data_IF_647442088573
#
_entry.id   IF_647442088573
#
_cell.length_a   1.000
_cell.length_b   1.000
_cell.length_c   1.000
_cell.angle_alpha   90.00
_cell.angle_beta   90.00
_cell.angle_gamma   90.00
#
_symmetry.space_group_name_H-M   'P 1'
#
loop_
_entity.id
_entity.type
_entity.pdbx_description
1 polymer ?
#
# COMPACT_ATOMS: atom_id res chain seq x y z
N UNK A 1 76.68 20.35 37.55
CA UNK A 1 76.28 19.24 37.02
C UNK A 1 74.42 19.17 38.05
N UNK A 2 73.54 20.24 38.09
CA UNK A 2 72.46 19.78 38.55
C UNK A 2 71.18 20.89 37.92
N UNK A 3 71.49 21.20 36.61
CA UNK A 3 70.39 21.72 36.39
C UNK A 3 69.33 21.41 35.36
N UNK A 4 69.91 20.07 35.00
CA UNK A 4 69.53 19.43 33.31
C UNK A 4 68.60 18.66 33.24
N UNK A 5 67.96 17.97 34.64
CA UNK A 5 67.19 16.75 34.92
C UNK A 5 65.76 17.47 35.53
N UNK A 6 65.30 19.08 35.17
CA UNK A 6 64.34 19.42 35.93
C UNK A 6 62.98 19.90 34.65
N UNK A 7 63.76 19.45 33.14
CA UNK A 7 62.65 19.87 32.21
C UNK A 7 62.68 18.82 31.07
N UNK A 8 62.89 17.90 31.33
CA UNK A 8 62.34 16.42 30.81
C UNK A 8 61.42 16.04 31.84
N UNK A 9 61.08 15.86 32.94
CA UNK A 9 59.58 15.67 33.63
C UNK A 9 58.41 16.53 32.82
N UNK A 10 58.79 17.37 33.00
CA UNK A 10 57.09 18.17 32.53
C UNK A 10 56.83 18.37 30.90
N UNK A 11 57.63 17.51 30.00
CA UNK A 11 57.15 17.22 28.39
C UNK A 11 56.41 15.80 28.31
N UNK A 12 56.64 14.85 29.37
CA UNK A 12 55.81 13.69 29.05
C UNK A 12 55.01 13.61 30.49
N UNK A 13 54.15 14.63 30.75
CA UNK A 13 52.82 14.79 31.47
C UNK A 13 51.80 15.53 30.53
N UNK A 14 52.11 16.17 29.63
CA UNK A 14 51.30 16.57 28.82
C UNK A 14 50.59 15.88 27.17
N UNK A 15 51.11 14.86 27.18
CA UNK A 15 50.66 14.02 26.44
C UNK A 15 49.68 12.42 26.48
N UNK A 16 48.77 13.01 27.66
CA UNK A 16 48.62 11.70 28.36
C UNK A 16 47.03 12.14 28.68
N UNK A 17 46.34 13.30 27.83
CA UNK A 17 44.87 13.72 27.92
C UNK A 17 44.50 13.70 26.14
N UNK A 18 44.36 12.61 25.95
CA UNK A 18 43.49 11.94 24.93
C UNK A 18 42.30 11.82 25.40
N UNK A 19 41.50 12.39 25.37
CA UNK A 19 39.90 12.43 25.52
C UNK A 19 39.57 11.61 24.84
N UNK A 20 38.83 10.69 25.81
CA UNK A 20 37.95 9.29 25.14
C UNK A 20 37.02 10.28 24.70
N UNK A 21 36.43 10.87 24.18
CA UNK A 21 34.97 11.10 23.61
C UNK A 21 34.43 9.74 23.81
N UNK A 22 32.92 9.92 24.67
CA UNK A 22 32.05 9.06 24.90
C UNK A 22 31.88 8.51 23.65
N UNK A 23 31.78 7.78 23.27
CA UNK A 23 31.53 6.91 21.74
C UNK A 23 30.06 6.65 21.67
N UNK A 24 29.22 7.50 22.22
CA UNK A 24 27.53 7.82 22.51
C UNK A 24 27.19 8.78 21.34
N UNK A 25 28.20 9.29 20.65
CA UNK A 25 27.98 10.34 19.62
C UNK A 25 27.60 9.84 18.07
N UNK A 26 28.01 8.48 17.91
CA UNK A 26 27.79 7.76 16.50
C UNK A 26 26.07 7.53 17.01
N UNK A 27 25.81 8.21 16.16
CA UNK A 27 23.78 7.81 15.67
C UNK A 27 24.03 7.01 15.37
N UNK A 28 23.28 5.49 16.04
CA UNK A 28 22.93 4.13 15.49
C UNK A 28 22.96 4.49 13.63
N UNK A 29 23.80 3.36 13.43
CA UNK A 29 23.39 3.62 12.01
C UNK A 29 21.88 2.86 11.33
N UNK A 30 21.75 3.56 10.98
CA UNK A 30 19.61 3.37 10.60
C UNK A 30 19.25 1.59 9.76
N UNK A 31 18.93 0.98 10.13
CA UNK A 31 18.56 -0.03 10.03
C UNK A 31 18.35 0.06 8.01
N UNK A 32 18.63 -0.66 7.27
CA UNK A 32 17.67 -0.77 6.07
C UNK A 32 16.93 -1.44 5.72
N UNK A 33 15.96 -0.97 5.26
CA UNK A 33 14.53 -1.96 4.47
C UNK A 33 14.27 -1.38 3.52
N UNK A 34 13.89 -3.09 2.58
CA UNK A 34 13.31 -2.59 1.34
C UNK A 34 11.81 -2.99 1.51
N UNK A 35 10.60 -1.81 0.89
CA UNK A 35 9.57 -1.68 0.80
C UNK A 35 9.06 -1.84 -0.65
N UNK A 36 7.80 -2.36 -1.08
CA UNK A 36 7.27 -1.55 -2.29
C UNK A 36 6.34 -0.94 -2.27
N UNK A 37 5.27 -0.48 -3.09
CA UNK A 37 4.27 -0.11 -3.14
C UNK A 37 3.32 0.02 -4.55
N UNK A 38 1.81 -0.44 -4.63
CA UNK A 38 1.52 -1.46 -6.20
C UNK A 38 1.02 -0.48 -7.14
N UNK A 39 1.18 0.33 -6.82
CA UNK A 39 -0.05 1.99 -7.00
C UNK A 39 0.03 3.19 -7.56
N UNK A 40 0.08 4.24 -8.49
CA UNK A 40 -0.39 5.39 -8.15
C UNK A 40 -1.53 5.73 -8.34
N UNK A 41 -1.86 5.89 -7.02
CA UNK A 41 -3.51 6.10 -6.61
C UNK A 41 -3.12 6.55 -4.82
N UNK A 42 -4.43 7.60 -4.60
CA UNK A 42 -4.15 8.12 -3.35
C UNK A 42 -4.25 6.82 -2.13
N UNK A 43 -4.59 5.65 -2.48
CA UNK A 43 -4.47 4.61 -1.27
C UNK A 43 -3.38 4.58 -0.99
N UNK A 44 -2.14 5.03 -1.81
CA UNK A 44 -0.54 4.89 -1.24
C UNK A 44 -0.23 6.18 -0.75
N UNK A 45 -1.12 7.04 -0.44
CA UNK A 45 -0.51 8.22 0.31
C UNK A 45 -0.03 7.75 1.76
N UNK A 46 -0.52 7.15 2.36
CA UNK A 46 0.07 6.86 3.71
C UNK A 46 1.60 6.53 4.20
N UNK A 47 2.01 5.60 2.80
CA UNK A 47 3.72 5.20 2.96
C UNK A 47 4.21 6.39 2.41
N UNK A 48 3.79 7.28 1.22
CA UNK A 48 4.41 8.41 0.12
C UNK A 48 4.49 9.39 1.72
N UNK A 49 3.72 9.78 2.45
CA UNK A 49 3.88 10.71 3.30
C UNK A 49 4.52 10.24 4.78
N UNK A 50 4.55 8.99 5.19
CA UNK A 50 5.37 8.36 5.82
C UNK A 50 7.28 8.94 5.26
N UNK A 51 7.37 8.53 4.27
CA UNK A 51 8.47 8.52 3.68
C UNK A 51 9.35 9.90 3.75
N UNK A 52 8.32 11.18 3.21
CA UNK A 52 8.63 12.25 3.08
C UNK A 52 8.77 12.78 4.38
N UNK A 53 8.30 12.80 5.11
CA UNK A 53 7.80 13.74 6.92
C UNK A 53 9.34 12.79 7.76
N UNK A 54 10.25 11.72 6.72
CA UNK A 54 11.24 10.82 7.23
C UNK A 54 11.01 10.21 8.96
N UNK A 55 9.84 9.75 8.35
CA UNK A 55 9.16 8.82 9.76
C UNK A 55 9.89 7.43 10.02
N UNK A 56 10.04 7.35 8.97
CA UNK A 56 10.83 5.54 8.96
C UNK A 56 12.11 5.78 9.82
N UNK A 57 13.20 7.20 9.49
CA UNK A 57 13.97 7.59 9.70
C UNK A 57 14.15 7.75 11.38
N UNK A 58 12.83 8.38 11.85
CA UNK A 58 12.88 8.86 13.33
C UNK A 58 12.57 7.52 13.81
N UNK A 59 12.40 6.60 13.08
CA UNK A 59 12.23 4.98 14.08
C UNK A 59 13.22 4.08 13.77
N UNK A 60 14.22 4.47 13.55
CA UNK A 60 15.72 4.02 13.19
C UNK A 60 15.47 3.38 11.89
N UNK A 61 15.09 3.57 10.94
CA UNK A 61 14.61 3.02 9.92
C UNK A 61 15.21 3.87 8.34
N UNK A 62 15.87 3.08 7.66
CA UNK A 62 16.11 3.76 6.02
C UNK A 62 15.09 2.74 5.33
N UNK A 63 14.33 3.26 4.38
CA UNK A 63 13.53 2.50 4.20
C UNK A 63 13.96 3.51 2.23
N UNK A 64 14.12 1.83 1.55
CA UNK A 64 14.38 1.77 0.01
C UNK A 64 12.40 1.69 -0.22
N UNK A 65 11.70 2.65 -0.92
CA UNK A 65 10.78 2.13 -1.72
C UNK A 65 10.66 2.24 -2.86
N UNK A 66 10.15 1.26 -3.45
CA UNK A 66 10.27 0.89 -4.81
C UNK A 66 8.66 0.75 -5.20
N UNK A 67 8.89 1.33 -6.36
CA UNK A 67 7.43 1.29 -7.14
C UNK A 67 7.28 -0.06 -8.13
N UNK A 68 6.15 -0.92 -7.70
CA UNK A 68 6.37 -2.36 -8.77
C UNK A 68 4.87 -2.33 -8.68
N UNK A 69 4.25 -1.98 -10.26
CA UNK A 69 3.31 -2.23 -10.96
C UNK A 69 2.83 -3.38 -11.16
N UNK A 70 1.34 -3.81 -10.52
CA UNK A 70 0.77 -4.91 -10.37
C UNK A 70 0.79 -5.75 -9.63
N UNK A 71 -0.11 -5.98 -8.77
CA UNK A 71 -0.15 -6.92 -7.24
C UNK A 71 0.61 -8.11 -7.36
N UNK A 72 0.42 -9.29 -8.63
CA UNK A 72 0.94 -10.00 -8.36
C UNK A 72 2.97 -10.43 -7.91
N UNK A 73 3.35 -9.55 -9.06
CA UNK A 73 4.62 -8.89 -8.55
C UNK A 73 5.21 -8.37 -8.31
N UNK A 74 4.07 -7.59 -7.14
CA UNK A 74 4.64 -7.12 -5.63
C UNK A 74 4.99 -8.37 -4.61
N UNK A 75 3.68 -8.56 -4.81
CA UNK A 75 3.82 -10.54 -3.85
C UNK A 75 5.16 -11.40 -3.94
N UNK A 76 5.48 -11.69 -5.59
CA UNK A 76 6.51 -12.52 -6.12
C UNK A 76 7.84 -11.71 -5.41
N UNK A 77 7.78 -10.05 -5.50
CA UNK A 77 9.52 -9.79 -5.30
C UNK A 77 9.29 -10.12 -3.34
N UNK A 78 7.72 -9.89 -2.62
CA UNK A 78 7.73 -10.19 -1.27
C UNK A 78 8.09 -11.65 -0.68
N UNK A 79 7.63 -12.95 -1.52
CA UNK A 79 7.76 -14.44 -1.63
C UNK A 79 9.43 -14.71 -1.18
N UNK A 80 10.12 -13.82 -2.86
CA UNK A 80 11.61 -14.10 -3.11
C UNK A 80 12.31 -13.08 -2.14
N UNK A 81 12.15 -12.34 -0.99
CA UNK A 81 12.47 -11.82 -0.22
C UNK A 81 13.75 -10.69 -0.77
N UNK A 82 13.22 -10.02 -2.28
CA UNK A 82 13.81 -8.91 -2.49
C UNK A 82 12.97 -7.53 -1.51
N UNK A 83 11.83 -7.49 -0.94
CA UNK A 83 11.56 -6.79 -0.25
C UNK A 83 10.88 -7.14 1.08
N UNK A 84 10.68 -6.16 2.04
CA UNK A 84 10.78 -6.91 3.32
C UNK A 84 8.69 -6.72 3.67
N UNK A 85 8.27 -5.33 3.03
CA UNK A 85 7.29 -5.30 3.38
C UNK A 85 6.22 -4.43 2.13
N UNK A 86 5.33 -4.91 1.64
CA UNK A 86 4.95 -4.31 0.70
C UNK A 86 3.32 -4.14 0.89
N UNK A 87 3.03 -2.60 0.60
CA UNK A 87 2.20 -1.96 0.59
C UNK A 87 1.21 -2.14 -1.02
N UNK A 88 0.13 -2.61 -0.48
CA UNK A 88 -0.78 -3.56 -1.95
C UNK A 88 -2.00 -3.40 -0.88
N UNK A 89 -3.48 -3.89 -2.46
CA UNK A 89 -4.54 -4.25 -1.83
C UNK A 89 -4.40 -6.00 -1.60
N UNK A 90 -4.99 -6.48 -0.25
CA UNK A 90 -5.00 -7.92 0.42
C UNK A 90 -4.92 -9.22 -0.99
N UNK A 91 -5.44 -9.02 -1.81
CA UNK A 91 -6.36 -9.91 -3.14
C UNK A 91 -5.16 -10.62 -3.41
N UNK A 92 -3.56 -10.11 -4.15
CA UNK A 92 -3.00 -11.25 -4.70
C UNK A 92 -2.29 -11.62 -3.32
N UNK A 93 -2.21 -11.41 -2.05
CA UNK A 93 -1.14 -11.98 -1.21
C UNK A 93 -2.23 -13.39 -0.60
N UNK A 94 -3.47 -12.64 -0.59
CA UNK A 94 -4.76 -13.93 -0.33
C UNK A 94 -4.32 -15.12 -0.97
N UNK A 95 -4.47 -14.70 -2.30
CA UNK A 95 -4.34 -15.87 -3.09
C UNK A 95 -3.09 -16.82 -3.45
N UNK A 96 -1.80 -15.91 -3.18
CA UNK A 96 -0.30 -16.42 -2.74
C UNK A 96 -0.74 -17.72 -1.45
N UNK A 97 -1.27 -16.92 -0.09
CA UNK A 97 -1.35 -18.04 0.94
C UNK A 97 -2.66 -19.05 0.39
N UNK A 98 -3.91 -19.01 -0.11
CA UNK A 98 -4.12 -19.55 -0.30
C UNK A 98 -3.16 -21.54 -0.81
N UNK A 99 -2.44 -20.63 -1.85
CA UNK A 99 -1.54 -21.83 -2.09
C UNK A 99 -0.37 -22.17 -1.57
N UNK A 100 -0.62 -21.97 -0.30
CA UNK A 100 0.99 -22.20 0.56
C UNK A 100 2.00 -21.37 0.88
N UNK A 101 2.08 -20.09 0.19
CA UNK A 101 2.89 -19.06 0.20
C UNK A 101 2.79 -18.72 1.58
N UNK A 102 3.84 -18.40 2.48
CA UNK A 102 4.20 -17.70 3.61
C UNK A 102 3.98 -16.17 3.96
N UNK A 103 2.65 -15.74 2.98
CA UNK A 103 2.28 -14.27 3.09
C UNK A 103 1.40 -14.03 3.98
N UNK A 104 1.30 -13.02 4.79
CA UNK A 104 0.36 -12.36 5.62
C UNK A 104 0.00 -10.67 5.59
N UNK A 105 -1.10 -10.55 6.09
CA UNK A 105 -2.16 -8.84 6.01
C UNK A 105 -1.47 -8.72 7.73
N UNK A 106 -0.87 -7.67 7.44
CA UNK A 106 -0.65 -7.22 9.41
C UNK A 106 -1.09 -5.84 9.43
N UNK A 107 -1.85 -5.11 8.55
CA UNK A 107 -2.13 -4.10 8.50
C UNK A 107 -3.01 -3.38 7.32
N UNK A 108 -4.69 -3.08 7.41
CA UNK A 108 -5.23 -3.01 6.67
C UNK A 108 -6.19 -1.57 7.39
N UNK A 109 -6.09 -0.41 6.49
CA UNK A 109 -6.49 1.04 6.72
C UNK A 109 -7.98 1.20 6.41
N UNK A 110 -8.03 0.70 5.11
CA UNK A 110 -9.59 0.88 4.43
C UNK A 110 -9.69 -0.96 4.17
N UNK A 111 -11.17 -1.11 4.00
CA UNK A 111 -11.63 -2.00 3.79
C UNK A 111 -12.73 -2.11 3.18
N UNK A 112 -13.08 -1.15 2.32
CA UNK A 112 -14.05 -0.90 1.17
C UNK A 112 -13.67 -1.01 0.02
N UNK A 113 -14.84 -1.81 -0.84
CA UNK A 113 -14.55 -2.06 -2.27
C UNK A 113 -15.13 -0.54 -2.59
N UNK A 114 -14.11 -0.06 -3.88
CA UNK A 114 -14.72 1.59 -4.42
C UNK A 114 -14.11 1.71 -5.70
N UNK A 115 -14.65 0.36 -6.24
CA UNK A 115 -14.09 0.04 -7.83
C UNK A 115 -15.55 0.35 -8.81
N UNK A 116 -15.01 0.94 -9.71
CA UNK A 116 -16.03 0.79 -11.14
C UNK A 116 -15.27 0.33 -12.24
N UNK A 117 -16.48 -0.06 -12.81
CA UNK A 117 -16.40 -0.58 -14.71
C UNK A 117 -16.16 0.80 -15.50
N UNK A 118 -15.82 1.58 -15.89
CA UNK A 118 -15.46 2.67 -16.69
C UNK A 118 -15.28 2.28 -17.83
N UNK A 119 -16.63 2.75 -19.20
CA UNK A 119 -16.71 2.73 -20.53
C UNK A 119 -16.67 3.92 -21.74
N UNK A 120 -16.54 3.60 -22.34
CA UNK A 120 -16.36 4.17 -23.65
C UNK A 120 -18.00 5.32 -23.63
N UNK A 121 -17.92 6.27 -24.16
CA UNK A 121 -19.28 6.99 -23.88
C UNK A 121 -20.74 6.66 -24.48
N UNK A 122 -20.29 5.76 -25.78
CA UNK A 122 -21.23 4.77 -26.94
C UNK A 122 -21.73 3.85 -26.19
N UNK A 123 -20.80 3.40 -24.75
CA UNK A 123 -21.68 2.10 -23.75
C UNK A 123 -22.27 2.52 -23.32
N UNK A 124 -23.78 1.68 -22.72
CA UNK A 124 -25.01 2.10 -21.95
C UNK A 124 -25.32 1.05 -21.17
N UNK A 125 -25.21 -0.22 -21.83
CA UNK A 125 -25.76 -1.25 -21.06
C UNK A 125 -24.25 -2.59 -20.89
N UNK A 126 -24.80 -3.11 -20.20
CA UNK A 126 -23.45 -4.34 -19.90
C UNK A 126 -23.47 -5.40 -21.09
N UNK A 127 -24.76 -5.58 -21.72
CA UNK A 127 -24.71 -6.43 -22.96
C UNK A 127 -23.60 -5.81 -24.07
N UNK A 128 -23.56 -4.65 -23.96
CA UNK A 128 -22.80 -3.89 -25.18
C UNK A 128 -21.04 -4.44 -25.56
N UNK A 129 -21.11 -4.82 -23.89
CA UNK A 129 -19.77 -5.21 -23.55
C UNK A 129 -19.11 -6.42 -24.41
N UNK A 130 -20.04 -7.37 -25.09
CA UNK A 130 -19.86 -8.65 -26.12
C UNK A 130 -19.01 -8.27 -26.91
N UNK A 131 -18.20 -9.04 -27.29
CA UNK A 131 -16.55 -8.42 -28.62
C UNK A 131 -15.99 -7.37 -28.11
N UNK A 132 -16.55 -6.68 -27.09
CA UNK A 132 -15.36 -5.25 -26.77
C UNK A 132 -13.80 -5.75 -26.10
N UNK A 133 -12.98 -4.48 -25.87
CA UNK A 133 -11.58 -5.31 -25.18
C UNK A 133 -11.39 -4.37 -23.96
N UNK A 134 -11.62 -5.03 -23.08
CA UNK A 134 -11.95 -4.64 -21.58
C UNK A 134 -10.16 -4.44 -21.20
N UNK A 135 -9.81 -3.62 -20.13
CA UNK A 135 -8.58 -3.62 -19.69
C UNK A 135 -8.53 -3.53 -18.27
N UNK A 136 -7.42 -4.31 -18.14
CA UNK A 136 -6.37 -4.37 -16.48
C UNK A 136 -5.61 -4.40 -16.06
N UNK A 137 -5.06 -4.19 -14.76
CA UNK A 137 -3.61 -4.03 -14.52
C UNK A 137 -2.50 -5.38 -15.35
N UNK A 138 -2.96 -6.31 -14.22
CA UNK A 138 -2.43 -7.72 -14.75
C UNK A 138 -3.16 -8.47 -14.54
N UNK A 139 -2.79 -9.89 -15.01
CA UNK A 139 -3.50 -10.81 -14.78
C UNK A 139 -3.49 -11.21 -13.22
N UNK A 140 -4.42 -11.76 -12.51
CA UNK A 140 -4.55 -12.13 -10.81
C UNK A 140 -4.89 -11.09 -10.28
N UNK A 141 -4.59 -9.57 -10.52
CA UNK A 141 -4.79 -9.06 -9.75
C UNK A 141 -6.47 -7.97 -9.39
N UNK A 142 -6.43 -7.29 -8.13
CA UNK A 142 -8.15 -6.98 -8.13
C UNK A 142 -8.43 -6.45 -9.30
N UNK A 143 -7.97 -5.70 -9.73
CA UNK A 143 -8.90 -5.66 -11.14
C UNK A 143 -9.20 -6.29 -12.64
N UNK A 144 -8.39 -7.25 -12.15
CA UNK A 144 -8.99 -8.61 -13.14
C UNK A 144 -9.94 -9.40 -12.91
N UNK A 145 -9.76 -9.43 -11.44
CA UNK A 145 -10.95 -10.09 -10.72
C UNK A 145 -12.39 -9.41 -10.80
N UNK A 146 -12.26 -8.11 -10.38
CA UNK A 146 -13.46 -7.21 -10.28
C UNK A 146 -14.01 -7.29 -11.60
N UNK A 147 -12.75 -7.19 -12.65
CA UNK A 147 -13.71 -7.15 -14.75
C UNK A 147 -14.44 -8.87 -14.19
N UNK A 148 -13.96 -9.70 -13.81
CA UNK A 148 -14.30 -11.06 -14.34
C UNK A 148 -15.66 -10.91 -13.80
N UNK A 149 -15.87 -10.71 -12.27
CA UNK A 149 -16.81 -10.73 -11.14
C UNK A 149 -18.17 -9.88 -11.89
N UNK A 150 -17.00 -8.77 -12.58
CA UNK A 150 -18.70 -7.86 -13.22
C UNK A 150 -19.26 -8.17 -14.27
N UNK A 151 -18.47 -9.31 -15.09
CA UNK A 151 -18.68 -9.90 -16.37
C UNK A 151 -19.79 -10.77 -16.22
N UNK A 152 -19.26 -12.15 -14.77
CA UNK A 152 -19.97 -12.71 -14.19
C UNK A 152 -21.44 -12.19 -13.89
N UNK A 153 -21.56 -11.43 -12.81
CA UNK A 153 -22.71 -11.41 -12.37
C UNK A 153 -23.89 -10.45 -13.67
N UNK A 154 -23.23 -10.55 -14.62
CA UNK A 154 -24.65 -9.52 -15.73
C UNK A 154 -24.67 -10.56 -16.86
N UNK A 155 -24.18 -12.12 -16.29
CA UNK A 155 -24.02 -13.05 -17.20
C UNK A 155 -23.78 -12.85 -18.87
N UNK A 156 -22.24 -12.35 -18.82
CA UNK A 156 -21.58 -11.90 -19.93
C UNK A 156 -20.04 -13.59 -19.73
N UNK A 157 -20.26 -14.35 -20.69
CA UNK A 157 -19.03 -15.53 -20.50
C UNK A 157 -17.72 -14.24 -20.93
N UNK A 158 -16.51 -14.69 -20.14
CA UNK A 158 -15.36 -14.28 -20.61
C UNK A 158 -14.99 -14.39 -22.11
N UNK A 159 -15.54 -15.72 -23.08
CA UNK A 159 -15.28 -15.57 -24.03
C UNK A 159 -15.73 -14.38 -25.11
N UNK A 160 -16.82 -14.12 -24.70
CA UNK A 160 -17.32 -13.01 -25.11
C UNK A 160 -16.65 -11.51 -25.52
N UNK A 161 -15.92 -11.56 -24.81
CA UNK A 161 -15.36 -10.14 -24.25
C UNK A 161 -13.67 -10.81 -24.67
N UNK A 162 -13.18 -9.77 -24.72
CA UNK A 162 -10.93 -9.49 -24.91
C UNK A 162 -10.48 -8.85 -23.27
N UNK A 163 -10.64 -9.85 -22.24
CA UNK A 163 -9.30 -9.21 -21.78
C UNK A 163 -7.80 -8.76 -21.61
N UNK A 164 -7.40 -7.59 -21.91
CA UNK A 164 -6.32 -7.25 -21.89
C UNK A 164 -5.28 -6.69 -20.69
N UNK A 165 -4.24 -7.07 -20.24
CA UNK A 165 -3.87 -6.42 -19.45
C UNK A 165 -2.44 -5.29 -19.62
N UNK A 166 -3.47 -3.79 -19.04
CA UNK A 166 -2.59 -3.05 -19.81
C UNK A 166 -1.84 -1.93 -18.24
N UNK A 167 -1.63 -2.53 -17.93
CA UNK A 167 -0.32 -1.86 -16.69
C UNK A 167 -1.12 -1.07 -15.60
N UNK A 168 -0.71 0.24 -15.24
CA UNK A 168 -0.68 1.55 -14.51
C UNK A 168 -2.24 1.87 -15.45
N UNK A 169 -2.78 2.71 -14.10
CA UNK A 169 -4.05 3.49 -14.23
C UNK A 169 -4.09 4.64 -15.38
N UNK A 170 -2.64 5.21 -15.33
CA UNK A 170 -2.15 6.08 -16.66
C UNK A 170 -2.56 5.55 -18.19
N UNK A 171 -1.99 4.61 -18.36
CA UNK A 171 -1.85 3.65 -19.33
C UNK A 171 -3.64 3.18 -19.54
N UNK A 172 -4.05 2.78 -18.65
CA UNK A 172 -5.51 2.27 -19.07
C UNK A 172 -6.45 3.45 -19.30
N UNK A 173 -6.61 4.32 -18.63
CA UNK A 173 -7.12 5.61 -19.27
C UNK A 173 -6.39 6.30 -20.45
N UNK A 174 -5.69 6.42 -20.88
CA UNK A 174 -4.89 6.84 -22.02
C UNK A 174 -5.43 5.62 -23.22
N UNK A 175 -5.33 4.33 -22.80
CA UNK A 175 -5.95 3.60 -23.68
C UNK A 175 -7.38 3.54 -24.26
N UNK A 176 -8.44 3.96 -22.94
CA UNK A 176 -9.68 4.29 -23.15
C UNK A 176 -9.64 5.14 -24.11
N UNK A 177 -9.38 6.74 -24.29
CA UNK A 177 -8.95 7.15 -24.28
C UNK A 177 -8.72 7.62 -26.18
N UNK A 178 -8.04 6.68 -26.48
CA UNK A 178 -7.90 6.42 -27.94
C UNK A 178 -8.55 5.34 -28.72
N UNK A 179 -9.72 5.22 -27.62
CA UNK A 179 -10.79 3.96 -28.16
C UNK A 179 -10.07 2.52 -28.73
N UNK A 180 -8.62 2.32 -28.21
CA UNK A 180 -7.75 0.82 -27.89
C UNK A 180 -8.31 -0.04 -27.10
N UNK A 181 -9.46 0.75 -26.07
CA UNK A 181 -10.00 -0.29 -24.88
C UNK A 181 -11.38 0.68 -24.85
N UNK A 182 -12.30 -0.04 -24.35
CA UNK A 182 -14.13 0.08 -24.50
C UNK A 182 -14.18 0.38 -23.29
N UNK A 183 -13.80 -0.63 -22.33
CA UNK A 183 -13.34 -0.17 -20.87
C UNK A 183 -12.82 -0.64 -20.04
N UNK A 184 -12.47 -0.08 -18.84
CA UNK A 184 -11.63 -0.45 -17.87
C UNK A 184 -12.20 -0.44 -16.17
N UNK A 185 -11.34 -1.17 -15.83
CA UNK A 185 -11.79 -0.76 -13.68
C UNK A 185 -10.71 -0.22 -13.26
N UNK A 186 -11.11 1.47 -12.83
CA UNK A 186 -10.90 2.07 -11.92
C UNK A 186 -11.21 2.38 -10.13
N UNK A 187 -10.68 2.94 -9.82
CA UNK A 187 -10.66 2.75 -7.68
C UNK A 187 -11.24 3.96 -7.68
N UNK A 188 -12.28 4.07 -6.70
CA UNK A 188 -12.44 5.54 -6.00
C UNK A 188 -12.46 6.77 -6.84
N UNK A 189 -11.58 7.68 -6.50
CA UNK A 189 -12.09 8.90 -7.39
C UNK A 189 -11.69 9.26 -8.77
N UNK A 190 -10.95 7.99 -9.08
CA UNK A 190 -10.30 8.17 -10.56
C UNK A 190 -11.59 7.36 -11.16
N UNK A 191 -12.90 7.39 -10.96
CA UNK A 191 -14.12 7.04 -11.74
C UNK A 191 -14.80 8.72 -11.75
N UNK A 192 -14.73 9.70 -10.76
CA UNK A 192 -14.64 10.95 -11.31
C UNK A 192 -13.93 11.54 -11.91
N UNK A 193 -12.83 11.21 -11.96
CA UNK A 193 -11.96 11.67 -13.24
C UNK A 193 -12.55 11.01 -14.59
N UNK A 194 -12.71 10.20 -14.93
CA UNK A 194 -13.02 9.79 -15.90
C UNK A 194 -14.45 9.60 -16.33
N UNK A 195 -15.13 9.88 -15.58
CA UNK A 195 -16.73 10.45 -15.63
C UNK A 195 -16.49 11.95 -16.45
N UNK A 196 -15.49 12.99 -15.63
CA UNK A 196 -15.12 14.46 -15.87
C UNK A 196 -14.80 14.17 -17.69
N UNK A 197 -14.22 13.29 -18.26
CA UNK A 197 -13.38 12.91 -19.38
C UNK A 197 -14.44 12.13 -20.18
N UNK A 198 -15.85 12.21 -20.16
CA UNK A 198 -16.99 11.96 -21.09
C UNK A 198 -16.84 10.55 -20.94
N UNK A 199 -16.43 9.41 -20.06
CA UNK A 199 -16.16 8.17 -19.86
C UNK A 199 -17.93 7.84 -19.39
N UNK A 200 -18.27 6.77 -18.90
CA UNK A 200 -19.52 6.20 -17.79
C UNK A 200 -18.61 5.62 -17.30
N UNK A 201 -19.51 5.29 -15.89
CA UNK A 201 -19.68 4.73 -15.05
C UNK A 201 -20.62 3.67 -15.48
N UNK A 202 -20.54 1.90 -16.11
CA UNK A 202 -21.39 1.01 -16.45
C UNK A 202 -21.82 0.06 -15.24
N UNK A 203 -20.51 -0.45 -14.28
CA UNK A 203 -20.91 -0.79 -12.88
C UNK A 203 -19.90 -0.15 -11.93
N UNK A 204 -20.80 -0.48 -10.56
CA UNK A 204 -20.27 0.19 -9.62
C UNK A 204 -19.95 -0.83 -8.51
N UNK A 205 -18.89 -1.22 -8.43
CA UNK A 205 -18.87 -2.56 -7.50
C UNK A 205 -18.62 -2.35 -5.77
N UNK A 206 -19.15 -0.67 -5.29
CA UNK A 206 -18.75 -0.43 -4.15
C UNK A 206 -20.28 -1.28 -3.45
N UNK A 207 -21.22 -1.08 -4.34
CA UNK A 207 -22.69 -1.77 -4.25
C UNK A 207 -22.63 -2.96 -3.87
N UNK A 208 -21.57 -3.56 -3.94
CA UNK A 208 -21.52 -5.18 -3.99
C UNK A 208 -21.41 -5.29 -2.11
N UNK A 209 -21.85 -6.39 -1.46
CA UNK A 209 -21.48 -6.13 -0.03
C UNK A 209 -20.27 -7.34 -0.19
N UNK A 210 -19.10 -6.63 -0.52
CA UNK A 210 -18.05 -7.03 -0.26
C UNK A 210 -16.96 -6.29 0.32
N UNK A 211 -16.18 -6.96 1.19
CA UNK A 211 -15.11 -5.82 2.13
C UNK A 211 -13.97 -6.47 1.38
N UNK A 212 -13.05 -5.44 1.22
CA UNK A 212 -10.98 -6.02 0.85
C UNK A 212 -10.49 -4.94 1.12
N UNK A 213 -9.21 -5.50 1.48
CA UNK A 213 -8.28 -4.79 2.02
C UNK A 213 -7.82 -3.86 0.84
N UNK A 214 -8.25 -3.03 0.36
CA UNK A 214 -7.68 -2.21 -0.63
C UNK A 214 -6.52 -1.26 -0.40
N UNK A 215 -5.86 -1.45 0.70
CA UNK A 215 -4.45 -0.50 1.14
C UNK A 215 -4.25 -0.98 2.33
N UNK A 216 -3.17 -2.50 2.19
CA UNK A 216 -2.51 -3.42 4.06
C UNK A 216 -1.07 -3.06 3.59
N UNK A 217 -0.45 -3.44 4.93
CA UNK A 217 0.96 -3.88 4.79
C UNK A 217 1.00 -5.11 4.54
N UNK A 218 1.25 -6.15 3.79
CA UNK A 218 1.67 -7.48 3.40
C UNK A 218 3.47 -7.98 3.70
N UNK A 219 3.26 -8.84 4.08
CA UNK A 219 4.48 -9.66 4.64
C UNK A 219 4.90 -10.91 4.60
N UNK A 220 6.27 -11.67 4.55
CA UNK A 220 6.05 -12.59 4.67
C UNK A 220 5.73 -13.17 6.67
N UNK A 221 5.31 -14.24 7.41
CA UNK A 221 4.90 -14.63 8.45
C UNK A 221 6.42 -14.74 8.90
N UNK A 222 7.58 -15.30 8.32
CA UNK A 222 8.97 -16.08 8.72
C UNK A 222 9.65 -14.76 8.95
N UNK A 223 9.22 -13.88 8.40
CA UNK A 223 10.72 -12.31 7.69
C UNK A 223 10.06 -11.62 9.47
N UNK A 224 8.56 -11.32 9.48
CA UNK A 224 7.94 -10.62 10.98
C UNK A 224 8.55 -11.60 11.90
N UNK A 225 8.25 -12.82 12.10
CA UNK A 225 8.55 -13.48 13.83
C UNK A 225 9.97 -13.80 13.95
N UNK A 226 10.93 -13.41 13.07
CA UNK A 226 12.72 -13.05 13.23
C UNK A 226 12.71 -11.48 13.77
N UNK A 227 11.95 -10.57 13.10
CA UNK A 227 12.17 -9.52 12.75
C UNK A 227 11.00 -8.39 13.56
N UNK A 228 10.37 -8.67 14.84
CA UNK A 228 9.68 -8.18 15.62
C UNK A 228 9.70 -6.97 15.84
N UNK A 229 10.97 -6.40 16.23
CA UNK A 229 11.43 -4.96 16.75
C UNK A 229 11.02 -3.83 15.12
N UNK A 230 11.83 -4.71 13.98
CA UNK A 230 11.58 -3.92 12.86
C UNK A 230 10.29 -3.63 12.30
N UNK A 231 9.54 -4.95 12.88
CA UNK A 231 8.32 -4.91 11.84
C UNK A 231 7.30 -3.56 12.97
N UNK A 232 7.58 -3.49 14.14
CA UNK A 232 6.64 -2.87 14.84
C UNK A 232 7.33 -0.82 14.82
N UNK A 233 8.41 -1.07 14.22
CA UNK A 233 9.14 0.40 14.16
C UNK A 233 8.79 0.55 12.80
N UNK A 234 8.19 -0.27 11.33
CA UNK A 234 7.79 0.24 10.17
C UNK A 234 6.65 0.47 10.74
N UNK A 235 5.71 -0.81 11.42
CA UNK A 235 4.09 0.06 12.02
C UNK A 235 3.89 1.16 12.34
N UNK A 236 5.06 1.91 13.51
CA UNK A 236 4.52 2.99 13.68
C UNK A 236 4.71 4.35 12.99
N UNK A 237 6.02 3.96 12.27
CA UNK A 237 5.94 4.99 11.48
C UNK A 237 5.06 5.27 10.23
N UNK A 238 4.19 4.29 9.99
CA UNK A 238 3.10 4.24 8.71
C UNK A 238 2.07 4.29 9.37
N UNK A 239 1.51 4.35 10.72
CA UNK A 239 0.76 4.41 11.58
C UNK A 239 0.77 6.12 11.42
N UNK A 240 1.64 6.92 12.38
CA UNK A 240 2.16 8.32 12.04
C UNK A 240 1.96 8.71 10.76
N UNK A 241 2.34 8.25 9.83
CA UNK A 241 1.78 8.52 8.65
C UNK A 241 0.18 9.33 7.95
N UNK A 242 -0.50 8.10 8.86
CA UNK A 242 -1.76 8.02 8.30
C UNK A 242 -2.38 9.43 9.02
N UNK A 243 -1.81 9.70 10.58
CA UNK A 243 -2.10 10.85 11.48
C UNK A 243 -2.23 11.99 10.69
N UNK A 244 -0.38 11.78 9.84
CA UNK A 244 -0.27 13.21 9.35
C UNK A 244 -1.03 13.14 7.77
N UNK A 245 -1.19 12.00 7.18
CA UNK A 245 -2.49 12.47 6.13
C UNK A 245 -3.75 12.70 6.64
N UNK A 246 -4.69 12.84 7.97
CA UNK A 246 -5.65 13.24 8.66
C UNK A 246 -5.28 14.26 9.01
N UNK A 247 -4.03 15.16 9.52
CA UNK A 247 -4.46 16.34 10.23
C UNK A 247 -3.32 17.56 9.53
N UNK A 248 -2.45 16.89 8.46
CA UNK A 248 -1.71 18.13 7.62
C UNK A 248 -1.82 18.26 6.26
N UNK A 249 -3.18 18.48 5.60
CA UNK A 249 -3.67 18.51 4.47
C UNK A 249 -2.37 19.09 3.59
N UNK A 250 -1.68 20.80 3.65
CA UNK A 250 -1.05 20.96 2.56
C UNK A 250 0.32 20.21 2.82
N UNK A 251 0.64 19.41 3.54
CA UNK A 251 1.78 18.76 3.20
C UNK A 251 1.57 17.48 2.51
N UNK A 252 0.14 16.80 3.11
CA UNK A 252 -0.34 15.60 2.27
C UNK A 252 -0.47 15.82 0.63
N UNK A 253 -1.35 16.94 0.27
CA UNK A 253 -1.33 17.71 -0.94
C UNK A 253 0.08 17.70 -1.53
N UNK A 254 1.14 17.88 -1.14
CA UNK A 254 2.67 18.39 -1.49
C UNK A 254 2.79 17.04 -2.12
N UNK A 255 2.81 15.74 -1.12
CA UNK A 255 2.88 14.47 -1.44
C UNK A 255 2.60 14.00 -2.21
N UNK A 256 0.78 14.07 -2.54
CA UNK A 256 0.37 13.64 -3.89
C UNK A 256 0.56 14.17 -5.22
N UNK A 257 0.33 15.87 -5.24
CA UNK A 257 1.18 16.34 -6.58
C UNK A 257 2.79 15.02 -6.68
N UNK A 258 3.76 14.73 -6.03
CA UNK A 258 4.97 14.57 -6.34
C UNK A 258 4.70 12.77 -6.45
N UNK A 259 4.07 12.54 -6.06
CA UNK A 259 3.70 10.87 -6.33
C UNK A 259 3.01 10.81 -7.32
N UNK A 260 1.62 11.17 -7.44
CA UNK A 260 0.37 11.03 -7.75
C UNK A 260 0.95 11.66 -9.66
N UNK A 261 -0.15 10.91 -10.38
CA UNK A 261 -0.31 11.46 -11.94
C UNK A 261 -0.78 12.10 -12.01
N UNK A 262 -1.02 13.58 -11.54
CA UNK A 262 -2.16 14.66 -12.18
C UNK A 262 -1.25 15.93 -11.49
N UNK A 263 -1.22 16.95 -12.22
CA UNK A 263 -1.10 18.38 -11.37
C UNK A 263 -2.34 19.30 -10.86
N UNK A 264 -3.30 18.99 -11.65
CA UNK A 264 -5.14 19.58 -11.21
C UNK A 264 -5.25 19.33 -10.25
N UNK A 265 -5.01 20.78 -9.34
CA UNK A 265 -5.66 20.51 -7.90
C UNK A 265 -6.91 20.51 -7.57
N UNK A 266 -7.77 20.38 -8.78
CA UNK A 266 -9.36 20.00 -8.87
C UNK A 266 -9.34 18.39 -7.90
N UNK A 267 -8.76 17.93 -8.58
CA UNK A 267 -8.48 16.18 -8.63
C UNK A 267 -7.51 15.84 -7.29
N UNK A 268 -6.67 16.63 -7.39
CA UNK A 268 -5.44 16.40 -6.01
C UNK A 268 -6.58 16.40 -4.57
N UNK A 269 -7.37 17.94 -4.71
CA UNK A 269 -8.27 18.01 -3.81
C UNK A 269 -9.46 16.69 -3.27
N UNK A 270 -9.90 16.71 -4.35
CA UNK A 270 -10.80 15.33 -4.32
C UNK A 270 -9.96 14.33 -3.76
N UNK A 271 -8.63 13.76 -4.57
CA UNK A 271 -8.39 11.91 -4.20
C UNK A 271 -8.06 12.28 -2.53
N UNK A 272 -7.38 13.58 -2.24
CA UNK A 272 -7.14 13.60 -0.86
C UNK A 272 -8.18 13.82 0.35
N UNK A 273 -9.19 14.62 0.17
CA UNK A 273 -10.47 14.44 1.07
C UNK A 273 -11.22 13.08 0.94
N UNK A 274 -11.20 12.29 -0.03
CA UNK A 274 -11.93 11.09 -0.03
C UNK A 274 -10.79 9.97 0.68
N UNK A 275 -9.74 9.92 0.41
CA UNK A 275 -8.75 9.01 1.25
C UNK A 275 -8.47 9.23 2.66
N UNK A 276 -8.19 10.54 2.72
CA UNK A 276 -8.33 11.69 4.27
C UNK A 276 -9.57 10.96 5.06
N UNK A 277 -10.88 11.07 5.08
CA UNK A 277 -11.99 10.63 5.18
C UNK A 277 -12.08 9.27 5.95
N UNK A 278 -11.13 8.20 4.68
CA UNK A 278 -11.80 6.80 5.11
C UNK A 278 -10.29 5.89 5.66
N UNK A 279 -9.18 6.02 5.38
CA UNK A 279 -8.20 5.98 6.21
C UNK A 279 -8.60 5.63 7.90
N UNK A 280 -8.70 4.33 8.03
CA UNK A 280 -8.60 4.01 9.60
C UNK A 280 -7.28 4.14 10.24
N UNK A 281 -7.12 5.04 11.59
CA UNK A 281 -5.48 5.18 11.90
C UNK A 281 -5.66 4.00 12.98
N UNK A 282 -6.66 3.37 13.80
CA UNK A 282 -6.15 1.65 13.77
C UNK A 282 -6.73 0.77 12.88
N UNK A 283 -5.78 0.84 12.05
CA UNK A 283 -5.36 -0.53 10.73
C UNK A 283 -5.57 -1.92 11.10
N UNK A 284 -6.00 -2.04 12.23
CA UNK A 284 -6.49 -3.58 12.69
C UNK A 284 -7.02 -4.74 11.16
N UNK A 285 -6.23 -5.76 10.64
CA UNK A 285 -7.06 -6.44 9.88
C UNK A 285 -7.76 -7.17 10.39
N UNK A 286 -8.65 -7.50 9.76
CA UNK A 286 -10.13 -8.40 9.98
C UNK A 286 -10.09 -9.61 9.15
N UNK A 287 -10.35 -10.44 9.91
CA UNK A 287 -10.70 -12.03 9.21
C UNK A 287 -11.76 -11.92 8.40
N UNK A 288 -12.78 -11.53 8.89
CA UNK A 288 -14.13 -11.22 7.93
C UNK A 288 -13.60 -10.64 6.68
N UNK A 289 -13.18 -9.40 6.71
CA UNK A 289 -12.23 -9.05 5.08
C UNK A 289 -11.52 -10.29 4.36
N UNK A 290 -10.96 -10.82 5.30
CA UNK A 290 -10.09 -12.12 4.69
C UNK A 290 -10.93 -13.37 4.51
N UNK A 291 -12.17 -13.63 4.37
CA UNK A 291 -13.33 -14.16 4.04
C UNK A 291 -14.21 -13.86 2.65
N UNK A 292 -14.18 -12.48 3.43
CA UNK A 292 -15.15 -11.81 1.58
C UNK A 292 -14.17 -11.69 0.46
N UNK A 293 -12.33 -11.45 0.82
CA UNK A 293 -12.02 -11.78 -0.57
C UNK A 293 -11.83 -12.97 -0.69
N UNK A 294 -11.51 -13.53 0.10
CA UNK A 294 -11.67 -15.51 -0.56
C UNK A 294 -13.31 -15.51 -1.65
N UNK A 295 -14.06 -14.98 -0.37
CA UNK A 295 -15.51 -15.22 -1.70
C UNK A 295 -15.34 -14.99 -2.95
N UNK A 296 -14.98 -13.63 -3.13
CA UNK A 296 -14.72 -12.79 -4.28
C UNK A 296 -13.62 -13.79 -5.03
N UNK A 297 -12.09 -14.21 -4.84
CA UNK A 297 -11.33 -15.36 -5.69
C UNK A 297 -11.86 -16.22 -5.90
N UNK A 298 -12.83 -16.80 -5.16
CA UNK A 298 -13.15 -18.17 -5.34
C UNK A 298 -14.29 -18.22 -6.51
N UNK A 299 -14.85 -17.61 -6.57
CA UNK A 299 -16.07 -17.27 -7.86
C UNK A 299 -15.36 -16.81 -8.80
N UNK A 300 -13.98 -16.32 -9.45
CA UNK A 300 -13.24 -15.95 -10.54
C UNK A 300 -12.54 -16.68 -10.77
N UNK A 301 -11.54 -17.56 -9.78
CA UNK A 301 -10.74 -18.60 -9.85
C UNK A 301 -11.17 -19.86 -8.81
N UNK A 302 -11.81 -20.73 -9.78
CA UNK A 302 -12.58 -21.96 -9.30
C UNK A 302 -11.23 -22.85 -8.62
N UNK A 303 -9.79 -22.80 -9.38
CA UNK A 303 -9.11 -23.84 -9.22
C UNK A 303 -8.37 -23.47 -7.67
N UNK A 304 -8.43 -22.23 -6.79
CA UNK A 304 -8.10 -21.99 -5.91
C UNK A 304 -8.23 -22.77 -4.62
N UNK A 305 -7.03 -23.18 -4.08
CA UNK A 305 -7.43 -24.11 -2.79
C UNK A 305 -8.37 -23.46 -2.04
N UNK A 306 -9.10 -24.44 -1.56
CA UNK A 306 -10.08 -24.14 0.03
C UNK A 306 -9.41 -24.03 1.09
N UNK A 307 -9.98 -23.29 2.08
CA UNK A 307 -9.02 -22.88 2.71
C UNK A 307 -9.24 -21.86 4.12
N UNK A 308 -7.97 -21.88 4.89
CA UNK A 308 -8.71 -21.11 6.24
C UNK A 308 -8.33 -19.38 5.70
N UNK A 309 -9.29 -18.78 5.16
CA UNK A 309 -8.63 -17.41 4.71
C UNK A 309 -8.97 -16.15 5.94
N UNK A 310 -9.42 -16.42 6.92
CA UNK A 310 -8.74 -15.85 8.59
C UNK A 310 -7.29 -16.28 8.82
N UNK A 311 -6.66 -17.12 8.34
CA UNK A 311 -5.33 -17.44 8.58
C UNK A 311 -4.63 -16.59 8.03
N UNK A 312 -4.32 -15.81 6.90
CA UNK A 312 -3.79 -14.71 6.38
C UNK A 312 -3.64 -13.58 7.14
N UNK A 313 -4.80 -13.40 8.17
CA UNK A 313 -4.58 -12.29 9.13
C UNK A 313 -3.50 -12.50 10.01
N UNK A 314 -2.92 -11.64 10.12
CA UNK A 314 -1.95 -11.53 11.81
C UNK A 314 -1.98 -9.98 11.80
N UNK A 315 -3.01 -9.96 12.90
CA UNK A 315 -3.54 -8.67 14.30
C UNK A 315 -2.47 -8.67 15.07
N UNK A 316 -1.68 -9.34 15.78
CA UNK A 316 -1.11 -9.05 16.76
C UNK A 316 -0.17 -7.92 16.78
N UNK A 317 0.46 -7.30 16.04
CA UNK A 317 1.42 -6.09 15.60
C UNK A 317 0.32 -5.05 16.21
N UNK A 318 -0.41 -4.76 15.51
CA UNK A 318 -1.53 -3.43 15.90
C UNK A 318 -1.76 -4.29 17.04
N UNK A 319 -2.47 -5.36 17.65
CA UNK A 319 -3.19 -5.28 19.02
C UNK A 319 -1.89 -4.66 20.39
N UNK A 320 -0.65 -5.77 19.70
CA UNK A 320 0.88 -4.87 20.32
C UNK A 320 1.06 -3.72 20.70
N UNK A 321 0.60 -2.76 19.62
CA UNK A 321 0.87 -1.30 19.74
C UNK A 321 -0.73 -0.43 20.56
N UNK A 322 -1.53 -0.96 20.34
CA UNK A 322 -2.86 -0.59 21.23
C UNK A 322 -2.44 -0.84 22.55
N UNK A 323 -1.78 -1.94 23.21
CA UNK A 323 -1.65 -2.45 24.54
C UNK A 323 -0.28 -1.92 25.35
N UNK A 324 0.49 -0.81 24.58
CA UNK A 324 1.71 -0.30 24.42
C UNK A 324 0.90 1.13 24.61
N UNK A 325 0.00 1.66 24.67
CA UNK A 325 -0.71 2.90 24.52
C UNK A 325 -0.38 3.84 23.27
N UNK A 326 0.24 3.20 22.03
CA UNK A 326 0.67 3.57 21.22
C UNK A 326 -0.31 4.99 20.54
N UNK A 327 -1.76 4.49 20.31
CA UNK A 327 -2.51 5.39 19.68
C UNK A 327 -2.89 6.27 20.59
N UNK A 328 -2.95 6.60 22.00
CA UNK A 328 -3.65 7.64 22.65
C UNK A 328 -2.14 8.71 22.49
N UNK A 329 -0.72 8.01 22.72
CA UNK A 329 -0.09 8.99 22.00
C UNK A 329 -0.29 9.84 21.10
N UNK A 330 -0.30 9.00 19.81
CA UNK A 330 -0.76 9.72 18.50
C UNK A 330 -2.07 10.45 18.81
N UNK A 331 -3.14 10.04 19.14
CA UNK A 331 -4.32 11.04 19.35
C UNK A 331 -3.98 11.75 20.37
N UNK A 332 -3.05 12.43 20.99
CA UNK A 332 -2.94 12.93 21.85
C UNK A 332 -1.88 13.99 20.88
N UNK A 333 -0.85 13.42 20.36
CA UNK A 333 0.43 14.33 19.47
C UNK A 333 -0.54 14.84 18.61
N UNK A 334 -1.75 14.27 17.74
CA UNK A 334 -2.33 14.68 16.58
C UNK A 334 -3.75 15.19 16.75
N UNK A 335 -3.88 15.77 17.61
CA UNK A 335 -4.98 16.25 18.39
C UNK A 335 -6.59 15.58 18.23
N UNK A 336 -6.72 14.63 18.51
CA UNK A 336 -7.82 13.67 18.14
C UNK A 336 -8.24 13.17 19.25
#
# INVERSE_FOLDING_TARGET
>A
MRRSFARIACVLALCAFIEVLPASLRGAALEKINASYGAISGSMLPIWVTKEAKLFEKQGLELNLVYISGGPRAIMSLIGGSVQFVNHSGMPALEAYQRGADTALIASPMNQLEHSLVVQKNISSVEQLRGKILGMSTAGSLTDILLREGLRLNGIAEKDVTILPVGDLGARLSALQTGRLHGVIVAGVQTLTATKMGFKQLIDFSKLPIEISGSGILVRRAYVMRNQETTLKFLKAWIEGIYLVKTKPEFSLGVLRKYGATQDVEVLNSIYGHYKDKLDTKPIPLGRVAKSMFYLLSRTNPEIPSGNPEGFVDARFINQLESAGFFDEMNRQYGK
#
